data_IF_518186728795
#
_entry.id   IF_518186728795
#
_cell.length_a   1.000
_cell.length_b   1.000
_cell.length_c   1.000
_cell.angle_alpha   90.00
_cell.angle_beta   90.00
_cell.angle_gamma   90.00
#
_symmetry.space_group_name_H-M   'P 1'
#
loop_
_entity.id
_entity.type
_entity.pdbx_description
1 polymer ?
#
# COMPACT_ATOMS: atom_id res chain seq x y z
N UNK A 1 -8.65 -80.08 -7.06
CA UNK A 1 -8.00 -78.64 -6.58
C UNK A 1 -8.56 -76.98 -7.28
N UNK A 2 -9.16 -76.16 -6.63
CA UNK A 2 -9.66 -75.37 -7.12
C UNK A 2 -8.55 -74.03 -5.94
N UNK A 3 -8.40 -73.65 -6.54
CA UNK A 3 -7.58 -71.76 -5.92
C UNK A 3 -8.37 -71.28 -6.56
N UNK A 4 -9.21 -70.42 -5.06
CA UNK A 4 -9.82 -68.92 -5.14
C UNK A 4 -9.25 -67.81 -5.35
N UNK A 5 -9.37 -67.34 -6.14
CA UNK A 5 -8.61 -65.79 -6.27
C UNK A 5 -9.40 -64.86 -5.94
N UNK A 6 -9.19 -64.03 -4.99
CA UNK A 6 -9.66 -62.94 -4.14
C UNK A 6 -9.53 -61.53 -4.98
N UNK A 7 -10.08 -61.02 -5.79
CA UNK A 7 -9.55 -59.50 -6.46
C UNK A 7 -10.34 -58.75 -4.87
N UNK A 8 -9.38 -58.16 -4.73
CA UNK A 8 -9.82 -57.09 -3.86
C UNK A 8 -9.59 -55.68 -4.56
N UNK A 9 -10.81 -55.13 -4.98
CA UNK A 9 -11.28 -53.74 -5.23
C UNK A 9 -10.71 -52.70 -4.56
N UNK A 10 -9.69 -51.83 -4.43
CA UNK A 10 -9.58 -50.70 -3.81
C UNK A 10 -10.06 -49.31 -4.10
N UNK A 11 -11.27 -48.95 -3.76
CA UNK A 11 -11.82 -48.18 -4.24
C UNK A 11 -10.88 -46.44 -3.64
N UNK A 12 -10.78 -46.07 -4.45
CA UNK A 12 -9.92 -44.58 -4.45
C UNK A 12 -11.01 -43.46 -4.13
N UNK A 13 -11.33 -43.30 -3.42
CA UNK A 13 -12.07 -41.58 -2.97
C UNK A 13 -11.01 -40.60 -3.35
N UNK A 14 -11.88 -39.87 -4.42
CA UNK A 14 -11.43 -38.67 -4.40
C UNK A 14 -10.55 -37.62 -3.55
N UNK A 15 -9.58 -37.63 -3.24
CA UNK A 15 -9.59 -36.20 -1.50
C UNK A 15 -9.97 -35.13 -2.58
N UNK A 16 -11.03 -34.31 -0.98
CA UNK A 16 -11.12 -32.99 -1.64
C UNK A 16 -10.39 -32.12 -1.20
N UNK A 17 -10.49 -31.11 -2.20
CA UNK A 17 -9.85 -30.13 -2.41
C UNK A 17 -9.55 -29.00 -1.32
N UNK A 18 -8.58 -29.27 -0.91
CA UNK A 18 -7.84 -28.34 0.34
C UNK A 18 -7.57 -27.36 -0.32
N UNK A 19 -8.65 -26.36 0.58
CA UNK A 19 -8.64 -25.11 0.87
C UNK A 19 -7.21 -24.19 0.94
N UNK A 20 -6.53 -23.80 0.09
CA UNK A 20 -5.24 -23.19 0.29
C UNK A 20 -5.51 -21.97 1.83
N UNK A 21 -5.76 -22.60 2.56
CA UNK A 21 -5.09 -21.65 3.69
C UNK A 21 -4.30 -20.67 3.59
N UNK A 22 -4.52 -19.38 3.31
CA UNK A 22 -3.23 -18.73 3.59
C UNK A 22 -2.38 -18.33 4.91
N UNK A 23 -2.12 -19.02 5.11
CA UNK A 23 -1.44 -18.72 6.35
C UNK A 23 -0.42 -17.19 6.02
N UNK A 24 -0.90 -16.43 7.14
CA UNK A 24 -0.03 -14.91 7.25
C UNK A 24 1.17 -15.00 6.97
N UNK A 25 1.55 -14.55 6.20
CA UNK A 25 3.51 -14.76 5.90
C UNK A 25 3.68 -13.96 7.20
N UNK A 26 4.47 -14.37 8.19
CA UNK A 26 5.03 -13.48 9.18
C UNK A 26 6.34 -12.53 8.93
N UNK A 27 6.72 -12.91 7.79
CA UNK A 27 7.67 -11.98 7.17
C UNK A 27 7.98 -11.14 6.94
N UNK A 28 8.32 -9.93 7.01
CA UNK A 28 8.37 -8.73 6.16
C UNK A 28 8.17 -8.63 5.33
N UNK A 29 7.27 -7.49 4.69
CA UNK A 29 7.06 -7.40 3.30
C UNK A 29 8.20 -7.02 2.41
N UNK A 30 8.47 -7.52 1.33
CA UNK A 30 10.21 -7.31 0.66
C UNK A 30 9.38 -6.38 -0.80
N UNK A 31 9.95 -5.28 -0.67
CA UNK A 31 9.75 -3.99 -1.55
C UNK A 31 10.68 -3.77 -2.21
N UNK A 32 10.67 -3.58 -3.55
CA UNK A 32 11.27 -2.96 -4.48
C UNK A 32 11.12 -1.43 -5.12
N UNK A 33 12.05 -0.55 -5.16
CA UNK A 33 11.57 0.31 -5.84
C UNK A 33 12.22 0.82 -6.97
N UNK A 34 11.41 1.34 -8.26
CA UNK A 34 11.98 1.75 -9.16
C UNK A 34 11.26 2.71 -10.19
N UNK A 35 11.84 3.01 -11.37
CA UNK A 35 11.52 3.69 -12.51
C UNK A 35 11.61 3.41 -13.76
N UNK A 36 10.48 3.82 -14.42
CA UNK A 36 10.64 3.60 -16.01
C UNK A 36 12.34 3.77 -16.49
N UNK A 37 12.86 3.06 -17.22
CA UNK A 37 14.20 3.53 -17.54
C UNK A 37 13.77 4.68 -18.50
N UNK A 38 14.83 5.14 -19.20
CA UNK A 38 15.08 6.18 -19.72
C UNK A 38 15.53 5.62 -21.49
N UNK A 39 14.51 6.06 -22.15
CA UNK A 39 14.35 5.44 -23.74
C UNK A 39 15.68 5.95 -24.87
N UNK A 40 16.45 7.23 -24.07
CA UNK A 40 17.25 7.56 -24.82
C UNK A 40 19.00 7.78 -23.68
N UNK A 41 19.67 7.56 -24.69
CA UNK A 41 20.66 7.41 -23.98
C UNK A 41 21.43 8.59 -22.77
N UNK A 42 20.97 10.14 -23.38
CA UNK A 42 20.96 11.13 -22.11
C UNK A 42 19.57 11.43 -21.56
N UNK A 43 19.61 10.92 -20.34
CA UNK A 43 18.47 10.97 -19.65
C UNK A 43 17.59 13.00 -19.49
N UNK A 44 16.46 12.95 -19.86
CA UNK A 44 15.71 13.85 -19.91
C UNK A 44 16.01 14.69 -18.54
N UNK A 45 15.65 16.25 -17.87
CA UNK A 45 15.63 16.37 -16.77
C UNK A 45 14.22 16.12 -16.09
N UNK A 46 13.34 15.62 -16.18
CA UNK A 46 11.68 14.53 -15.81
C UNK A 46 12.55 13.19 -15.65
N UNK A 47 13.52 12.68 -16.18
CA UNK A 47 13.83 11.33 -16.36
C UNK A 47 14.78 11.22 -15.03
N UNK A 48 16.17 12.18 -14.82
CA UNK A 48 16.63 12.61 -14.20
C UNK A 48 16.14 12.59 -12.62
N UNK A 49 15.10 13.41 -12.86
CA UNK A 49 14.07 13.95 -11.40
C UNK A 49 13.08 12.68 -10.73
N UNK A 50 12.90 11.46 -11.96
CA UNK A 50 12.47 10.31 -11.20
C UNK A 50 13.19 9.55 -10.74
N UNK A 51 14.88 9.50 -11.44
CA UNK A 51 15.77 8.60 -10.87
C UNK A 51 16.19 9.03 -8.96
N UNK A 52 16.42 10.23 -9.31
CA UNK A 52 16.45 11.35 -7.84
C UNK A 52 15.64 10.30 -7.11
N UNK A 53 14.10 10.85 -7.01
CA UNK A 53 12.72 10.53 -6.52
C UNK A 53 13.17 8.98 -6.07
N UNK A 54 13.64 7.89 -6.99
CA UNK A 54 14.29 6.40 -6.77
C UNK A 54 14.76 6.39 -5.54
N UNK A 55 15.83 6.87 -5.56
CA UNK A 55 17.07 7.44 -4.10
C UNK A 55 16.25 7.51 -3.10
N UNK A 56 15.50 8.72 -2.98
CA UNK A 56 15.16 9.51 -1.68
C UNK A 56 13.73 8.19 -1.54
N UNK A 57 12.56 8.06 -2.17
CA UNK A 57 12.01 7.19 -1.70
C UNK A 57 12.48 5.95 -0.95
N UNK A 58 13.40 4.90 -1.78
CA UNK A 58 13.99 3.95 -1.18
C UNK A 58 15.02 4.83 0.07
N UNK A 59 15.41 5.27 0.58
CA UNK A 59 16.42 6.33 1.34
C UNK A 59 15.15 5.92 2.48
N UNK A 60 14.12 6.50 2.30
CA UNK A 60 12.69 7.20 3.11
C UNK A 60 12.02 5.59 3.95
N UNK A 61 11.75 4.75 2.70
CA UNK A 61 11.45 3.23 2.93
C UNK A 61 12.07 2.37 3.99
N UNK A 62 13.44 2.41 3.37
CA UNK A 62 14.97 2.19 4.15
C UNK A 62 15.21 2.19 5.57
N UNK A 63 14.74 3.36 5.93
CA UNK A 63 14.37 3.88 7.37
C UNK A 63 13.10 3.43 8.33
N UNK A 64 11.76 2.75 7.86
CA UNK A 64 10.24 2.21 8.23
C UNK A 64 11.22 0.73 8.73
N UNK A 65 11.04 0.20 9.25
CA UNK A 65 10.34 -0.87 10.26
C UNK A 65 9.62 -1.35 10.08
N UNK A 66 9.48 -2.88 9.50
CA UNK A 66 8.62 -3.96 9.56
C UNK A 66 8.65 -3.82 7.54
N UNK A 67 9.63 -3.85 7.40
CA UNK A 67 9.98 -4.03 5.90
C UNK A 67 11.28 -4.34 5.40
N UNK A 68 11.51 -4.76 3.88
CA UNK A 68 12.17 -5.21 4.08
C UNK A 68 13.19 -4.67 2.09
N UNK A 69 13.66 -4.13 2.04
CA UNK A 69 14.50 -3.39 0.79
C UNK A 69 15.12 -4.60 0.10
N UNK A 70 14.86 -5.07 -1.39
CA UNK A 70 15.28 -5.99 -2.22
C UNK A 70 16.06 -5.20 -3.03
N UNK A 71 16.92 -6.01 -3.75
CA UNK A 71 17.13 -5.58 -5.02
C UNK A 71 17.00 -5.73 -6.56
N UNK A 72 16.21 -6.49 -6.57
CA UNK A 72 15.24 -6.58 -7.76
C UNK A 72 13.76 -7.12 -7.62
N UNK A 73 13.33 -6.77 -8.86
CA UNK A 73 12.20 -6.81 -8.62
C UNK A 73 11.15 -8.54 -8.76
N UNK A 74 11.84 -9.43 -8.94
CA UNK A 74 11.64 -10.89 -8.76
C UNK A 74 12.28 -11.37 -7.94
N UNK A 75 12.33 -10.67 -6.69
CA UNK A 75 12.44 -11.10 -5.27
C UNK A 75 11.58 -10.27 -4.07
N UNK A 76 10.96 -9.26 -5.02
CA UNK A 76 9.31 -8.53 -4.18
C UNK A 76 7.90 -9.06 -4.26
N UNK A 77 7.76 -8.46 -2.79
CA UNK A 77 6.23 -8.64 -3.04
C UNK A 77 5.44 -7.58 -3.26
N UNK A 78 5.91 -6.39 -3.35
CA UNK A 78 5.22 -4.94 -3.30
C UNK A 78 6.31 -4.44 -4.16
N UNK A 79 6.20 -4.03 -5.07
CA UNK A 79 6.81 -3.39 -6.67
C UNK A 79 5.82 -1.85 -5.85
N UNK A 80 7.20 -0.34 -6.41
CA UNK A 80 7.19 0.90 -6.23
C UNK A 80 7.49 1.56 -6.57
N UNK A 81 6.72 2.13 -8.05
CA UNK A 81 7.16 2.28 -9.39
C UNK A 81 6.94 3.81 -9.00
N UNK A 82 8.40 4.87 -9.14
CA UNK A 82 8.19 6.07 -9.30
C UNK A 82 7.52 6.85 -10.96
N UNK A 83 6.46 7.29 -10.96
CA UNK A 83 5.43 7.90 -12.25
C UNK A 83 6.50 9.28 -12.59
N UNK A 84 6.60 10.03 -11.30
CA UNK A 84 6.85 11.36 -11.50
C UNK A 84 7.14 12.32 -10.65
N UNK A 85 7.45 13.31 -10.26
CA UNK A 85 7.76 14.74 -9.32
C UNK A 85 7.62 15.88 -9.87
N UNK A 86 6.54 16.89 -9.13
CA UNK A 86 6.34 17.58 -9.45
C UNK A 86 6.54 18.99 -8.65
N UNK A 87 6.63 20.11 -8.83
CA UNK A 87 6.52 21.87 -7.75
C UNK A 87 5.23 21.99 -8.35
N UNK A 88 4.49 22.63 -7.28
CA UNK A 88 3.38 23.24 -7.22
C UNK A 88 3.48 24.54 -6.68
N UNK A 89 2.80 25.64 -6.74
CA UNK A 89 2.27 26.84 -6.27
C UNK A 89 1.35 26.56 -5.28
N UNK A 90 1.62 26.90 -4.15
CA UNK A 90 0.24 26.84 -3.19
C UNK A 90 -0.36 28.28 -3.55
N UNK A 91 -1.36 28.45 -3.85
CA UNK A 91 -2.20 29.38 -3.43
C UNK A 91 -2.28 30.14 -2.20
N UNK A 92 -1.78 30.99 -1.97
CA UNK A 92 -1.63 32.18 -0.71
C UNK A 92 -3.02 32.89 -0.77
N UNK A 93 -4.55 32.74 -0.37
CA UNK A 93 -5.56 32.93 0.14
C UNK A 93 -4.87 34.59 0.96
N UNK A 94 -5.00 35.75 -0.15
CA UNK A 94 -4.72 36.79 0.09
C UNK A 94 -5.64 37.62 1.15
N UNK A 95 -5.98 37.71 2.27
CA UNK A 95 -6.20 38.95 2.90
C UNK A 95 -5.26 40.10 3.33
N UNK A 96 -5.49 40.78 2.80
CA UNK A 96 -4.56 41.93 3.31
C UNK A 96 -3.17 42.54 2.39
N UNK A 97 -2.93 42.53 1.06
CA UNK A 97 -1.97 43.57 0.46
C UNK A 97 -0.56 43.10 0.94
N UNK A 98 -0.20 42.15 0.93
CA UNK A 98 1.15 41.81 1.46
C UNK A 98 1.49 40.60 0.35
N UNK A 99 2.06 40.49 -0.70
CA UNK A 99 2.35 39.58 -1.76
C UNK A 99 3.72 38.83 -0.90
N UNK A 100 2.84 37.46 -0.48
CA UNK A 100 3.96 36.70 0.69
C UNK A 100 4.31 35.79 -0.85
N UNK A 101 5.68 35.27 -0.67
CA UNK A 101 6.06 34.37 -1.60
C UNK A 101 5.02 33.40 -1.64
N UNK A 102 4.15 32.48 -2.56
CA UNK A 102 3.37 31.14 -2.24
C UNK A 102 3.93 30.20 -1.93
N UNK A 103 4.33 29.34 -0.53
CA UNK A 103 4.76 28.10 -0.26
C UNK A 103 4.78 26.75 -1.72
N UNK A 104 5.94 26.55 -2.00
CA UNK A 104 5.97 25.65 -3.50
C UNK A 104 5.88 24.10 -2.42
N UNK A 105 4.71 23.47 -3.31
CA UNK A 105 4.81 22.09 -2.55
C UNK A 105 5.71 20.96 -3.78
N UNK A 106 6.06 20.29 -3.26
CA UNK A 106 6.53 19.17 -3.97
C UNK A 106 5.89 17.98 -3.64
N UNK A 107 5.63 17.32 -4.73
CA UNK A 107 5.00 16.25 -5.00
C UNK A 107 5.74 15.50 -5.69
N UNK A 108 5.83 13.64 -5.07
CA UNK A 108 6.09 12.94 -5.84
C UNK A 108 5.41 11.43 -5.98
N UNK A 109 4.71 11.23 -6.96
CA UNK A 109 4.00 10.49 -7.29
C UNK A 109 4.88 8.89 -7.23
N UNK A 110 3.67 8.03 -7.00
CA UNK A 110 4.29 6.47 -7.19
C UNK A 110 2.85 5.78 -7.80
N UNK A 111 3.52 4.42 -8.18
CA UNK A 111 2.71 3.19 -8.40
C UNK A 111 2.60 2.10 -7.51
N UNK A 112 1.83 1.48 -6.96
CA UNK A 112 1.95 0.34 -6.22
C UNK A 112 1.32 -0.55 -6.37
N UNK A 113 2.10 -1.92 -6.55
CA UNK A 113 1.59 -3.65 -6.62
C UNK A 113 1.97 -4.41 -6.02
N UNK A 114 0.94 -4.87 -5.40
CA UNK A 114 1.03 -5.79 -4.25
C UNK A 114 0.55 -7.26 -4.59
N UNK A 115 0.60 -8.31 -5.17
CA UNK A 115 -0.40 -9.37 -5.73
C UNK A 115 -1.30 -8.71 -7.15
N UNK A 116 -2.28 -8.94 -6.87
CA UNK A 116 -3.52 -8.26 -7.61
C UNK A 116 -3.64 -6.71 -7.39
N UNK A 117 -3.39 -6.63 -6.47
CA UNK A 117 -3.86 -4.86 -6.19
C UNK A 117 -2.70 -3.46 -6.60
N UNK A 118 -3.98 -2.80 -7.47
CA UNK A 118 -2.27 -1.69 -7.51
C UNK A 118 -3.08 -0.65 -6.87
N UNK A 119 -2.55 0.44 -7.00
CA UNK A 119 -2.85 1.87 -6.81
C UNK A 119 -2.22 3.19 -6.46
N UNK A 120 -2.23 4.24 -7.80
CA UNK A 120 -1.12 5.30 -7.07
C UNK A 120 -1.86 6.10 -5.92
N UNK A 121 0.03 6.70 -5.75
CA UNK A 121 -0.40 7.44 -4.23
C UNK A 121 1.00 9.01 -4.80
N UNK A 122 0.57 9.96 -3.76
CA UNK A 122 1.23 10.91 -3.93
C UNK A 122 2.11 11.18 -2.76
N UNK A 123 3.17 11.24 -2.40
CA UNK A 123 4.15 12.15 -1.46
C UNK A 123 4.13 13.48 -1.48
N UNK A 124 3.47 14.33 -0.29
CA UNK A 124 3.51 15.92 -0.76
C UNK A 124 4.73 16.05 0.69
N UNK A 125 5.56 17.29 0.07
CA UNK A 125 6.50 18.34 0.84
C UNK A 125 6.60 19.55 0.36
N UNK A 126 6.57 20.15 1.69
CA UNK A 126 7.20 21.79 1.82
C UNK A 126 8.63 21.87 1.21
N UNK A 127 8.36 22.41 0.02
CA UNK A 127 9.98 22.75 -0.64
C UNK A 127 11.07 21.94 -0.21
N UNK A 128 10.66 20.35 -0.03
CA UNK A 128 11.85 19.19 0.22
C UNK A 128 11.27 18.63 -0.32
N UNK A 129 11.81 17.78 -1.33
CA UNK A 129 11.82 16.25 -2.10
C UNK A 129 11.88 15.37 -0.69
N UNK A 130 12.74 15.24 -0.21
CA UNK A 130 13.11 14.52 1.21
C UNK A 130 11.78 14.03 2.00
N UNK A 131 11.38 15.44 2.53
CA UNK A 131 9.75 15.63 2.75
C UNK A 131 8.90 14.81 1.97
N UNK A 132 8.96 15.21 1.23
CA UNK A 132 7.43 14.37 0.03
C UNK A 132 7.97 12.81 -0.11
N UNK A 133 9.27 12.26 -0.40
CA UNK A 133 9.60 11.12 -0.06
C UNK A 133 9.27 10.36 1.19
N UNK A 134 9.29 10.91 2.08
CA UNK A 134 9.11 10.55 3.41
C UNK A 134 7.50 10.65 3.58
N UNK A 135 6.54 11.47 3.33
CA UNK A 135 5.24 11.28 3.61
C UNK A 135 4.82 9.68 2.52
N UNK A 136 5.49 10.01 1.48
CA UNK A 136 5.06 8.95 0.32
C UNK A 136 5.33 7.93 1.10
N UNK A 137 6.62 7.07 1.72
CA UNK A 137 7.00 6.13 2.18
C UNK A 137 5.60 5.96 3.43
N UNK A 138 5.51 7.16 4.17
CA UNK A 138 4.62 6.32 5.06
C UNK A 138 3.14 5.75 4.54
N UNK A 139 2.41 6.45 3.37
CA UNK A 139 1.18 5.99 2.85
C UNK A 139 2.26 4.55 2.29
N UNK A 140 2.91 4.25 1.51
CA UNK A 140 3.19 2.71 1.00
C UNK A 140 3.20 2.06 2.16
N UNK A 141 3.25 2.22 3.62
CA UNK A 141 3.41 1.78 4.72
C UNK A 141 2.15 1.40 5.20
N UNK A 142 1.42 2.52 5.10
CA UNK A 142 -0.28 2.49 5.35
C UNK A 142 -1.03 1.46 4.29
N UNK A 143 -0.87 1.73 3.27
CA UNK A 143 -1.09 0.67 2.19
C UNK A 143 -0.73 -0.71 2.05
N UNK A 144 0.14 -1.34 2.51
CA UNK A 144 1.00 -2.50 2.69
C UNK A 144 -0.05 -3.03 4.18
N UNK A 145 0.19 -2.27 4.73
CA UNK A 145 -0.60 -2.96 5.79
C UNK A 145 -2.25 -3.21 6.14
N UNK A 146 -2.95 -2.40 4.79
CA UNK A 146 -4.31 -2.91 4.69
C UNK A 146 -4.21 -4.37 3.83
N UNK A 147 -3.78 -4.38 3.52
CA UNK A 147 -3.38 -5.90 2.67
C UNK A 147 -2.65 -7.66 3.06
N UNK A 148 -1.35 -6.73 3.75
CA UNK A 148 -0.37 -8.16 4.36
C UNK A 148 -1.49 -8.70 5.68
N UNK A 149 -2.75 -8.22 5.86
CA UNK A 149 -2.90 -8.86 6.93
C UNK A 149 -2.68 -8.62 8.40
N UNK A 150 -1.24 -8.21 8.32
CA UNK A 150 -0.59 -8.69 9.98
C UNK A 150 -0.42 -6.97 10.53
N UNK A 151 -1.44 -6.18 9.84
CA UNK A 151 -1.74 -5.02 10.59
C UNK A 151 -2.87 -5.30 10.68
N UNK A 152 -3.94 -6.03 10.45
CA UNK A 152 -5.49 -5.69 10.25
C UNK A 152 -6.28 -6.00 11.43
N UNK A 153 -5.93 -7.07 12.63
CA UNK A 153 -6.06 -7.10 13.62
C UNK A 153 -6.61 -5.53 14.87
N UNK A 154 -6.43 -4.53 14.28
CA UNK A 154 -7.01 -3.34 14.89
C UNK A 154 -8.73 -3.43 15.15
N UNK A 155 -9.37 -4.70 15.97
CA UNK A 155 -10.85 -4.54 16.45
C UNK A 155 -11.63 -3.53 15.99
N UNK A 156 -12.41 -3.45 14.70
CA UNK A 156 -13.48 -2.99 14.64
C UNK A 156 -14.38 -2.84 16.07
N UNK A 157 -14.50 -1.79 16.95
CA UNK A 157 -15.38 -1.96 17.66
C UNK A 157 -16.61 -1.85 17.56
N UNK A 158 -17.30 -3.08 17.19
CA UNK A 158 -18.46 -3.16 16.85
C UNK A 158 -19.56 -2.27 17.66
N UNK A 159 -19.82 -1.51 17.40
CA UNK A 159 -20.93 -0.44 18.19
C UNK A 159 -21.97 -1.31 18.22
N UNK A 160 -22.46 -2.05 18.97
CA UNK A 160 -23.44 -2.75 19.73
C UNK A 160 -24.81 -1.83 19.31
N UNK A 161 -25.51 -1.65 18.30
CA UNK A 161 -26.62 -1.00 17.96
C UNK A 161 -27.37 -1.92 19.57
N UNK A 162 -27.48 -1.32 20.48
CA UNK A 162 -28.80 -2.15 21.63
C UNK A 162 -29.99 -1.37 20.68
N UNK A 163 -30.92 -2.42 20.06
CA UNK A 163 -31.98 -2.13 20.03
C UNK A 163 -33.28 -1.71 20.99
N UNK A 164 -33.08 -1.15 22.33
CA UNK A 164 -33.70 -1.47 23.66
C UNK A 164 -33.69 -0.13 24.20
N UNK A 165 -34.10 1.10 23.14
CA UNK A 165 -34.91 2.38 23.64
C UNK A 165 -35.96 2.29 23.61
N UNK A 166 -36.53 2.50 25.58
CA UNK A 166 -38.22 1.91 25.15
C UNK A 166 -38.43 3.76 25.02
N UNK A 167 -39.64 4.03 23.75
CA UNK A 167 -40.29 5.33 23.31
C UNK A 167 -40.42 5.72 24.32
N UNK A 168 -40.90 6.97 24.09
CA UNK A 168 -41.44 8.55 25.00
C UNK A 168 -43.05 8.12 25.33
N UNK A 169 -43.21 7.77 26.45
CA UNK A 169 -44.41 7.44 26.85
C UNK A 169 -45.67 8.86 26.94
N UNK A 170 -47.03 8.32 25.86
CA UNK A 170 -48.19 9.41 25.80
C UNK A 170 -48.32 9.81 26.66
N UNK A 171 -48.19 11.27 26.56
CA UNK A 171 -48.76 12.28 27.56
C UNK A 171 -49.76 12.54 27.50
N UNK A 172 -51.17 12.02 28.23
CA UNK A 172 -52.60 12.46 27.97
C UNK A 172 -52.77 14.07 28.52
N UNK A 173 -53.33 14.53 27.71
CA UNK A 173 -54.08 15.95 28.21
C UNK A 173 -55.34 15.53 29.01
N UNK A 174 -55.51 16.01 29.99
CA UNK A 174 -56.67 16.40 30.79
C UNK A 174 -56.60 18.16 31.10
#
# INVERSE_FOLDING_TARGET
MLRSTVVVLTLLLPAPPQAATRQPSSAAPRVFVYTIEAKEATPTEEERGRLDSVRDVREALGRKAGLVMVPSASEAQVLVEVVGREKRDVPVGGFGGRVLTPPVETIVRLRLKYGEHETDIKGVGQSSWTRAATDAADRVMRWIARYDGTFGSRKVKQVSSDPSSPGPGDVRAD
#
